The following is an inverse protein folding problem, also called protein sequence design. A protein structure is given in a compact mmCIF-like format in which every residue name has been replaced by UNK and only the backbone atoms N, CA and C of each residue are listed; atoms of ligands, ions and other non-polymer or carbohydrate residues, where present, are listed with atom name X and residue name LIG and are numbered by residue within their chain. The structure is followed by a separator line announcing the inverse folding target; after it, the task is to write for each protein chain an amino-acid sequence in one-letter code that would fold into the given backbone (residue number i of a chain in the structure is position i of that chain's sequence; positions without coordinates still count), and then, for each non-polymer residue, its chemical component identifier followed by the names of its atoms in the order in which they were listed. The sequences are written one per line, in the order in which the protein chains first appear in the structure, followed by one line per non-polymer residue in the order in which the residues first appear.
data_IF_744256396137
#
_entry.id   IF_744256396137
#
_cell.length_a   1.000
_cell.length_b   1.000
_cell.length_c   1.000
_cell.angle_alpha   90.00
_cell.angle_beta   90.00
_cell.angle_gamma   90.00
#
_symmetry.space_group_name_H-M   'P 1'
#
loop_
_entity.id
_entity.type
_entity.pdbx_description
1 polymer ?
#
# COMPACT_ATOMS: atom_id res chain seq x y z
N UNK A 1 17.00 2.30 -1.64
CA UNK A 1 16.07 3.04 -1.43
C UNK A 1 15.19 2.07 0.13
N UNK A 2 14.73 3.50 0.97
CA UNK A 2 13.98 2.49 2.49
C UNK A 2 12.58 2.06 1.64
N UNK A 3 12.57 2.70 0.59
CA UNK A 3 11.05 2.04 -0.28
C UNK A 3 11.54 0.88 -0.57
N UNK A 4 12.71 0.63 -0.79
CA UNK A 4 12.75 -0.77 -1.33
C UNK A 4 12.57 -2.08 -0.48
N UNK A 5 13.13 -1.52 0.62
CA UNK A 5 13.29 -2.27 2.20
C UNK A 5 11.35 -2.49 2.50
N UNK A 6 10.63 -2.67 2.19
CA UNK A 6 9.19 -2.31 2.59
C UNK A 6 8.48 -1.30 3.04
N UNK A 7 9.60 -0.36 3.68
CA UNK A 7 9.10 0.28 5.06
C UNK A 7 7.77 1.53 4.07
N UNK A 8 7.23 1.79 5.40
CA UNK A 8 5.58 2.05 5.58
C UNK A 8 5.88 3.88 4.71
N UNK A 9 5.42 4.31 2.99
CA UNK A 9 5.45 5.67 2.53
C UNK A 9 5.91 6.81 3.98
N UNK A 10 5.14 6.63 4.68
CA UNK A 10 4.67 8.33 5.94
C UNK A 10 6.20 7.32 6.20
N UNK A 11 7.20 7.20 6.83
CA UNK A 11 8.06 6.50 7.14
C UNK A 11 8.79 7.04 6.38
N UNK A 12 9.56 6.92 5.64
CA UNK A 12 9.83 7.46 4.20
C UNK A 12 9.73 9.30 4.05
N UNK A 13 8.86 9.31 3.95
CA UNK A 13 8.44 10.65 3.62
C UNK A 13 9.25 11.68 5.11
N UNK A 14 9.04 10.84 6.63
CA UNK A 14 9.47 12.00 7.54
C UNK A 14 10.79 11.82 7.53
N UNK A 15 11.57 11.21 6.96
CA UNK A 15 13.18 10.66 7.15
C UNK A 15 13.53 11.70 5.72
N UNK A 16 13.12 11.82 4.80
CA UNK A 16 13.15 12.86 3.67
C UNK A 16 12.94 14.21 3.73
N UNK A 17 12.18 14.83 4.69
CA UNK A 17 12.11 16.44 5.27
C UNK A 17 10.80 16.25 4.63
N UNK A 18 9.68 15.73 3.90
CA UNK A 18 8.51 16.37 3.33
C UNK A 18 7.86 15.98 4.25
N UNK A 19 6.76 17.64 4.42
CA UNK A 19 5.84 18.09 5.45
C UNK A 19 4.95 17.24 4.75
N UNK A 20 4.57 17.05 3.67
CA UNK A 20 3.56 15.80 2.71
C UNK A 20 3.89 15.02 2.46
N UNK A 21 3.17 13.81 2.98
CA UNK A 21 3.33 12.73 2.54
C UNK A 21 3.03 12.40 0.93
N UNK A 22 2.12 13.36 0.32
CA UNK A 22 1.49 13.13 -0.68
C UNK A 22 3.21 13.52 -1.88
N UNK A 23 3.96 14.38 -1.82
CA UNK A 23 5.19 14.57 -2.41
C UNK A 23 5.72 13.59 -2.35
N UNK A 24 6.18 12.45 -1.69
CA UNK A 24 6.62 10.86 -1.52
C UNK A 24 5.62 10.35 -2.33
N UNK A 25 5.11 10.67 -2.04
CA UNK A 25 3.77 9.16 -2.75
C UNK A 25 3.73 9.87 -4.48
N UNK A 26 4.04 11.10 -5.13
CA UNK A 26 3.46 11.59 -6.46
C UNK A 26 5.15 10.75 -6.65
N UNK A 27 5.91 11.42 -6.27
CA UNK A 27 7.45 11.02 -6.65
C UNK A 27 7.71 9.91 -6.86
N UNK A 28 7.10 8.90 -5.71
CA UNK A 28 7.73 7.14 -5.64
C UNK A 28 6.18 6.19 -6.31
N UNK A 29 5.17 6.82 -6.79
CA UNK A 29 4.17 6.46 -7.22
C UNK A 29 4.53 4.75 -8.45
N UNK A 30 5.30 5.28 -8.83
CA UNK A 30 5.42 4.00 -10.21
C UNK A 30 6.48 3.02 -9.58
N UNK A 31 7.12 3.23 -8.48
CA UNK A 31 7.11 1.85 -7.71
C UNK A 31 6.48 1.17 -7.16
N UNK A 32 4.76 1.31 -7.35
CA UNK A 32 3.79 0.95 -6.65
C UNK A 32 2.60 0.81 -8.01
N UNK A 33 3.30 -0.31 -9.13
CA UNK A 33 1.97 -0.54 -10.40
C UNK A 33 1.25 -1.65 -9.55
N UNK A 34 -0.33 -1.61 -10.30
CA UNK A 34 -0.80 -2.80 -9.61
C UNK A 34 -1.40 -2.87 -8.35
N UNK A 35 -0.39 -2.19 -7.54
CA UNK A 35 -1.48 -2.06 -5.89
C UNK A 35 -2.86 -1.95 -5.68
N UNK A 36 -3.31 -1.34 -6.79
CA UNK A 36 -4.86 -1.45 -6.74
C UNK A 36 -5.76 -3.02 -6.77
N UNK A 37 -4.68 -3.67 -8.37
CA UNK A 37 -5.30 -5.07 -8.05
C UNK A 37 -5.18 -6.03 -7.05
N UNK A 38 -3.74 -5.83 -6.80
CA UNK A 38 -3.68 -6.41 -5.23
C UNK A 38 -4.08 -6.24 -4.17
N UNK A 39 -4.79 -5.38 -3.54
CA UNK A 39 -5.16 -4.86 -2.57
C UNK A 39 -6.77 -5.40 -2.63
N UNK A 40 -7.38 -4.92 -3.99
CA UNK A 40 -8.66 -6.02 -4.38
C UNK A 40 -8.55 -7.14 -4.09
N UNK A 41 -7.72 -8.06 -4.70
CA UNK A 41 -7.42 -9.67 -4.38
C UNK A 41 -7.45 -9.57 -2.82
N UNK A 42 -6.71 -9.17 -2.24
CA UNK A 42 -6.73 -9.62 -0.96
C UNK A 42 -7.74 -9.23 -0.19
N UNK A 43 -8.36 -8.44 -0.33
CA UNK A 43 -9.93 -7.51 0.13
C UNK A 43 -10.76 -9.05 -0.16
N UNK A 44 -10.98 -9.32 -1.39
CA UNK A 44 -11.87 -10.38 -1.88
C UNK A 44 -11.62 -11.77 -1.24
N UNK A 45 -10.54 -12.50 -0.89
CA UNK A 45 -9.76 -13.13 -0.43
C UNK A 45 -10.21 -13.36 1.22
N UNK A 46 -9.97 -12.18 1.94
CA UNK A 46 -10.52 -11.90 3.38
C UNK A 46 -11.87 -11.98 2.97
N UNK A 47 -12.79 -11.84 2.65
CA UNK A 47 -14.42 -11.31 2.14
C UNK A 47 -14.61 -12.94 2.15
N UNK A 48 -14.21 -13.65 1.35
CA UNK A 48 -14.76 -14.77 1.08
C UNK A 48 -14.40 -15.64 2.04
N UNK A 49 -13.34 -15.75 3.11
CA UNK A 49 -12.84 -16.55 3.90
C UNK A 49 -14.20 -16.02 5.08
N UNK A 50 -14.91 -15.29 5.23
CA UNK A 50 -16.03 -14.80 5.93
C UNK A 50 -17.27 -15.32 5.70
N UNK A 51 -17.57 -16.28 4.18
CA UNK A 51 -18.87 -16.87 4.06
C UNK A 51 -18.95 -17.96 3.69
N UNK A 52 -18.48 -18.82 4.75
CA UNK A 52 -18.61 -20.39 5.20
C UNK A 52 -19.67 -20.49 6.35
N UNK A 53 -20.54 -19.71 6.45
CA UNK A 53 -21.70 -20.73 6.95
C UNK A 53 -23.67 -20.61 6.16
N UNK A 54 -23.21 -21.73 5.36
CA UNK A 54 -24.66 -21.72 5.12
C UNK A 54 -26.28 -21.38 5.98
N UNK A 55 -27.25 -20.91 5.98
CA UNK A 55 -28.50 -21.35 6.17
C UNK A 55 -29.48 -21.02 5.19
#
# INVERSE_FOLDING_TARGET
MLIEMGQPILLVSERLGHNNVQTTLNTYAHLYPNKGIELADALQKTATSGELMPK
#
